data_IF_235509998424
#
_entry.id   IF_235509998424
#
_cell.length_a   1.000
_cell.length_b   1.000
_cell.length_c   1.000
_cell.angle_alpha   90.00
_cell.angle_beta   90.00
_cell.angle_gamma   90.00
#
_symmetry.space_group_name_H-M   'P 1'
#
loop_
_entity.id
_entity.type
_entity.pdbx_description
1 polymer ?
#
# COMPACT_ATOMS: atom_id res chain seq x y z
N UNK A 1 4.94 -13.46 49.00
CA UNK A 1 4.00 -13.85 47.55
C UNK A 1 3.49 -12.76 47.39
N UNK A 2 3.79 -11.68 46.43
CA UNK A 2 3.49 -10.61 46.34
C UNK A 2 1.92 -10.72 45.40
N UNK A 3 0.49 -10.15 46.35
CA UNK A 3 -0.59 -9.98 45.97
C UNK A 3 -0.43 -9.52 44.69
N UNK A 4 -0.86 -9.82 43.54
CA UNK A 4 -0.92 -8.89 42.57
C UNK A 4 -2.42 -8.82 42.23
N UNK A 5 -2.62 -7.64 42.98
CA UNK A 5 -4.06 -6.68 42.72
C UNK A 5 -5.09 -6.91 41.74
N UNK A 6 -5.92 -7.89 42.20
CA UNK A 6 -7.12 -8.24 41.17
C UNK A 6 -7.65 -7.13 40.17
N UNK A 7 -7.76 -5.53 41.08
CA UNK A 7 -7.72 -4.52 39.96
C UNK A 7 -7.05 -4.54 38.23
N UNK A 8 -5.93 -4.61 38.48
CA UNK A 8 -4.65 -4.61 37.08
C UNK A 8 -5.06 -5.98 36.51
N UNK A 9 -5.43 -6.79 36.92
CA UNK A 9 -6.03 -8.09 36.08
C UNK A 9 -7.17 -7.53 35.58
N UNK A 10 -8.31 -7.14 36.03
CA UNK A 10 -9.38 -6.49 35.72
C UNK A 10 -9.41 -5.17 34.05
N UNK A 11 -8.20 -4.47 34.61
CA UNK A 11 -8.33 -3.33 33.57
C UNK A 11 -7.29 -3.97 32.48
N UNK A 12 -6.32 -4.81 32.32
CA UNK A 12 -5.87 -5.47 31.43
C UNK A 12 -6.89 -6.18 30.71
N UNK A 13 -7.73 -7.07 31.30
CA UNK A 13 -8.79 -7.72 30.63
C UNK A 13 -9.85 -6.50 29.58
N UNK A 14 -10.62 -5.66 30.44
CA UNK A 14 -10.98 -4.26 29.72
C UNK A 14 -10.13 -4.37 28.30
N UNK A 15 -8.63 -4.00 28.63
CA UNK A 15 -7.91 -3.16 27.16
C UNK A 15 -8.13 -4.54 26.30
N UNK A 16 -8.21 -5.56 26.59
CA UNK A 16 -8.28 -6.80 25.51
C UNK A 16 -9.74 -6.84 24.34
N UNK A 17 -10.33 -6.00 24.64
CA UNK A 17 -12.07 -6.28 24.36
C UNK A 17 -11.25 -5.27 22.14
N UNK A 18 -10.25 -4.64 22.47
CA UNK A 18 -9.84 -4.02 21.38
C UNK A 18 -10.31 -4.79 20.10
N UNK A 19 -9.94 -6.11 20.25
CA UNK A 19 -9.46 -7.64 19.10
C UNK A 19 -10.95 -7.88 18.69
N UNK A 20 -11.83 -7.60 19.15
CA UNK A 20 -13.18 -7.92 18.93
C UNK A 20 -14.00 -7.05 18.35
N UNK A 21 -13.73 -5.78 17.94
CA UNK A 21 -13.79 -4.66 16.70
C UNK A 21 -13.38 -5.19 15.63
N UNK A 22 -11.93 -5.62 15.72
CA UNK A 22 -11.77 -6.13 14.45
C UNK A 22 -12.22 -7.42 13.41
N UNK A 23 -13.08 -7.93 15.08
CA UNK A 23 -13.53 -9.50 14.27
C UNK A 23 -14.93 -9.13 13.50
N UNK A 24 -15.98 -7.83 14.20
CA UNK A 24 -17.05 -7.93 13.19
C UNK A 24 -16.63 -6.76 11.73
N UNK A 25 -15.33 -6.29 12.33
CA UNK A 25 -15.11 -5.15 10.75
C UNK A 25 -14.09 -6.08 9.90
N UNK A 26 -14.37 -8.50 9.85
CA UNK A 26 -13.82 -8.54 9.16
C UNK A 26 -14.68 -9.54 8.28
N UNK A 27 -16.05 -9.28 8.62
CA UNK A 27 -16.82 -9.92 7.81
C UNK A 27 -17.67 -8.48 6.79
N UNK A 28 -18.01 -7.35 7.11
CA UNK A 28 -18.77 -5.92 7.17
C UNK A 28 -17.60 -5.21 6.15
N UNK A 29 -16.43 -5.40 6.72
CA UNK A 29 -15.49 -4.42 5.56
C UNK A 29 -14.42 -5.27 4.95
N UNK A 30 -14.80 -5.99 4.73
CA UNK A 30 -14.21 -7.00 3.54
C UNK A 30 -15.07 -7.25 2.46
N UNK A 31 -16.16 -7.50 3.05
CA UNK A 31 -17.33 -7.45 1.90
C UNK A 31 -17.84 -5.90 1.50
N UNK A 32 -17.79 -5.44 2.18
CA UNK A 32 -18.09 -3.74 1.29
C UNK A 32 -16.84 -2.96 0.75
N UNK A 33 -15.41 -3.52 1.01
CA UNK A 33 -14.47 -3.21 -0.01
C UNK A 33 -14.68 -4.10 -1.28
N UNK A 34 -15.19 -5.38 -1.44
CA UNK A 34 -15.25 -6.23 -2.27
C UNK A 34 -16.07 -5.45 -3.14
N UNK A 35 -17.03 -5.09 -2.43
CA UNK A 35 -18.71 -4.24 -3.25
C UNK A 35 -18.54 -3.17 -4.02
N UNK A 36 -17.61 -2.67 -3.79
CA UNK A 36 -17.40 -0.59 -3.41
C UNK A 36 -15.89 -0.53 -4.56
N UNK A 37 -15.25 -1.23 -4.91
CA UNK A 37 -13.82 -1.45 -5.43
C UNK A 37 -14.50 -1.70 -7.09
N UNK A 38 -14.21 -0.78 -8.24
CA UNK A 38 -14.61 -0.90 -9.31
C UNK A 38 -14.20 -2.19 -10.23
N UNK A 39 -12.90 -2.90 -9.56
CA UNK A 39 -12.89 -4.32 -10.43
C UNK A 39 -13.73 -5.23 -9.66
N UNK A 40 -13.49 -6.50 -10.41
CA UNK A 40 -14.62 -7.89 -9.71
C UNK A 40 -13.54 -8.22 -8.49
N UNK A 41 -13.82 -9.23 -7.75
CA UNK A 41 -13.53 -9.97 -6.59
C UNK A 41 -12.50 -10.96 -7.12
N UNK A 42 -12.21 -11.32 -8.47
CA UNK A 42 -11.19 -12.02 -9.07
C UNK A 42 -9.91 -11.78 -9.29
N UNK A 43 -10.19 -10.31 -9.90
CA UNK A 43 -9.40 -9.29 -10.23
C UNK A 43 -8.80 -8.81 -8.86
N UNK A 44 -9.36 -8.85 -7.81
CA UNK A 44 -8.61 -8.10 -6.57
C UNK A 44 -8.12 -9.39 -6.11
N UNK A 45 -8.25 -10.37 -5.91
CA UNK A 45 -7.62 -12.00 -5.57
C UNK A 45 -6.76 -12.01 -6.28
N UNK A 46 -6.62 -12.11 -7.92
CA UNK A 46 -5.34 -11.54 -8.91
C UNK A 46 -4.57 -11.21 -8.51
N UNK A 47 -4.69 -9.69 -8.35
CA UNK A 47 -3.63 -8.97 -8.28
C UNK A 47 -2.75 -8.92 -6.92
N UNK A 48 -3.98 -9.53 -5.67
CA UNK A 48 -3.42 -10.23 -4.65
C UNK A 48 -2.41 -10.85 -4.64
N UNK A 49 -2.30 -12.17 -5.44
CA UNK A 49 -1.96 -13.29 -5.75
C UNK A 49 -0.47 -12.56 -6.62
N UNK A 50 -0.77 -11.95 -7.72
CA UNK A 50 0.77 -11.31 -8.56
C UNK A 50 1.21 -10.94 -7.02
N UNK A 51 1.20 -10.03 -6.81
CA UNK A 51 1.88 -9.09 -5.51
C UNK A 51 2.99 -9.90 -4.78
N UNK A 52 2.06 -10.95 -3.98
CA UNK A 52 2.74 -12.04 -3.65
C UNK A 52 4.16 -12.93 -4.30
N UNK A 53 3.57 -13.16 -5.61
CA UNK A 53 4.53 -13.70 -6.46
C UNK A 53 5.35 -12.80 -6.77
N UNK A 54 5.27 -11.73 -7.30
CA UNK A 54 6.55 -10.23 -7.38
C UNK A 54 7.87 -10.68 -6.02
N UNK A 55 6.75 -10.03 -4.88
CA UNK A 55 7.85 -10.13 -3.69
C UNK A 55 8.74 -11.63 -3.56
N UNK A 56 7.79 -12.43 -3.47
CA UNK A 56 8.33 -14.19 -3.72
C UNK A 56 9.64 -13.93 -4.75
N UNK A 57 9.92 -13.49 -5.83
CA UNK A 57 10.56 -13.70 -7.35
C UNK A 57 11.70 -12.18 -6.57
N UNK A 58 11.71 -11.62 -6.29
CA UNK A 58 12.71 -10.57 -5.23
C UNK A 58 13.18 -11.10 -4.57
N UNK A 59 12.38 -11.93 -3.52
CA UNK A 59 13.17 -12.06 -2.24
C UNK A 59 14.45 -13.33 -2.33
N UNK A 60 14.23 -14.24 -3.74
CA UNK A 60 14.93 -15.23 -3.89
C UNK A 60 15.98 -14.59 -4.50
N UNK A 61 15.98 -13.26 -5.01
CA UNK A 61 17.65 -12.49 -5.27
C UNK A 61 18.27 -11.92 -4.39
N UNK A 62 19.50 -12.83 -4.07
CA UNK A 62 20.61 -12.08 -2.96
C UNK A 62 20.59 -11.14 -2.47
N UNK A 63 21.13 -10.68 -3.67
CA UNK A 63 21.10 -9.03 -3.43
C UNK A 63 20.28 -7.88 -3.40
N UNK A 64 19.00 -8.59 -3.83
CA UNK A 64 17.85 -7.14 -3.83
C UNK A 64 17.62 -7.86 -2.17
N UNK A 65 17.41 -8.87 -1.98
CA UNK A 65 16.96 -9.08 -0.68
C UNK A 65 17.62 -8.13 0.64
N UNK A 66 19.06 -8.59 0.88
CA UNK A 66 19.97 -7.72 1.75
C UNK A 66 20.05 -6.24 1.64
N UNK A 67 20.23 -5.57 0.09
CA UNK A 67 20.47 -4.77 0.01
C UNK A 67 19.60 -4.00 -0.36
N UNK A 68 18.11 -3.92 -0.60
CA UNK A 68 17.34 -3.16 -0.94
C UNK A 68 16.41 -3.13 -0.20
N UNK A 69 15.27 -2.00 -0.30
CA UNK A 69 13.98 -2.69 0.75
C UNK A 69 13.29 -2.11 -0.65
N UNK A 70 12.33 -2.93 -1.09
CA UNK A 70 10.76 -2.85 -2.32
C UNK A 70 9.39 -3.60 -2.25
N UNK A 71 8.68 -2.58 -2.16
CA UNK A 71 7.43 -2.66 -1.79
C UNK A 71 6.73 -2.84 -3.12
N UNK A 72 5.87 -4.05 -2.71
CA UNK A 72 5.11 -4.24 -4.68
C UNK A 72 3.88 -3.45 -3.89
N UNK A 73 3.34 -3.19 -5.35
CA UNK A 73 2.09 -2.74 -5.64
C UNK A 73 1.44 -3.55 -6.77
N UNK A 74 0.36 -4.27 -6.41
CA UNK A 74 -0.28 -4.52 -8.23
C UNK A 74 -1.77 -4.13 -8.50
N UNK A 75 -2.29 -3.74 -9.13
CA UNK A 75 -3.19 -3.10 -9.67
C UNK A 75 -3.83 -3.77 -11.17
N UNK A 76 -4.73 -4.92 -11.60
CA UNK A 76 -5.09 -4.99 -13.14
C UNK A 76 -4.03 -5.13 -13.96
N UNK A 77 -2.88 -6.18 -12.93
CA UNK A 77 -1.82 -6.79 -13.94
C UNK A 77 -0.60 -5.48 -13.74
N UNK A 78 -0.69 -4.27 -13.40
CA UNK A 78 0.19 -3.69 -13.86
C UNK A 78 0.91 -3.66 -12.04
N UNK A 79 2.40 -3.73 -11.99
CA UNK A 79 3.23 -3.80 -10.91
C UNK A 79 3.91 -2.51 -10.69
N UNK A 80 3.46 -1.86 -9.70
CA UNK A 80 4.43 -0.67 -9.03
C UNK A 80 5.40 -1.30 -8.52
N UNK A 81 6.41 -1.15 -8.49
CA UNK A 81 8.03 -1.38 -7.40
C UNK A 81 8.41 0.45 -7.04
N UNK A 82 8.02 0.69 -5.83
CA UNK A 82 8.50 1.26 -4.83
C UNK A 82 9.70 0.85 -4.09
N UNK A 83 10.52 1.99 -3.16
CA UNK A 83 12.15 1.44 -2.39
C UNK A 83 13.16 2.03 -2.34
N UNK A 84 13.68 1.60 -1.51
CA UNK A 84 15.20 2.19 -1.87
C UNK A 84 16.32 1.39 -2.70
N UNK A 85 17.45 1.19 -3.09
CA UNK A 85 18.28 0.60 -3.51
C UNK A 85 19.26 1.14 -3.86
N UNK A 86 20.82 0.95 -3.43
CA UNK A 86 21.90 1.64 -3.45
C UNK A 86 22.37 2.26 -4.52
N UNK A 87 22.30 0.99 -5.50
CA UNK A 87 22.88 1.42 -7.61
C UNK A 87 21.30 1.00 -7.69
N UNK A 88 21.21 1.58 -9.70
CA UNK A 88 20.53 1.61 -10.54
C UNK A 88 20.53 0.27 -10.83
N UNK A 89 21.60 -0.62 -10.47
CA UNK A 89 21.79 -1.85 -11.74
C UNK A 89 20.29 -2.83 -10.63
N UNK A 90 20.35 -2.70 -9.46
CA UNK A 90 19.66 -3.68 -8.55
C UNK A 90 18.14 -3.33 -8.50
N UNK A 91 17.86 -1.98 -9.06
CA UNK A 91 16.45 -1.25 -9.33
C UNK A 91 16.26 -2.01 -10.80
N UNK A 92 17.14 -1.51 -11.65
CA UNK A 92 16.93 -2.35 -12.62
C UNK A 92 16.32 -3.74 -12.88
N UNK A 93 17.29 -4.51 -12.60
CA UNK A 93 17.21 -6.30 -12.03
C UNK A 93 15.60 -6.57 -11.39
N UNK A 94 15.27 -5.55 -10.14
CA UNK A 94 14.34 -6.20 -9.91
C UNK A 94 13.06 -5.84 -10.72
N UNK A 95 13.30 -4.64 -11.77
CA UNK A 95 12.09 -4.48 -12.65
C UNK A 95 12.24 -5.46 -13.55
N UNK A 96 13.38 -5.91 -14.27
CA UNK A 96 13.05 -7.74 -15.14
C UNK A 96 12.73 -8.97 -14.20
N UNK A 97 12.85 -8.62 -12.87
CA UNK A 97 12.30 -9.82 -11.89
C UNK A 97 10.87 -10.04 -12.00
N UNK A 98 10.56 -8.40 -11.53
CA UNK A 98 9.45 -8.66 -11.80
C UNK A 98 8.40 -8.68 -13.04
N UNK A 99 8.84 -8.07 -14.51
CA UNK A 99 8.07 -8.30 -15.41
C UNK A 99 8.30 -9.48 -16.21
N UNK A 100 9.16 -10.78 -15.48
CA UNK A 100 9.27 -11.96 -15.76
C UNK A 100 8.22 -13.08 -15.07
N UNK A 101 7.46 -12.09 -13.85
CA UNK A 101 6.21 -12.91 -13.13
C UNK A 101 5.11 -12.95 -13.87
N UNK A 102 4.68 -14.08 -14.17
CA UNK A 102 3.10 -14.47 -15.37
C UNK A 102 1.99 -13.44 -14.26
N UNK A 103 1.10 -12.86 -15.32
CA UNK A 103 0.44 -12.10 -14.68
C UNK A 103 0.62 -10.37 -14.75
N UNK A 104 1.68 -10.21 -14.76
CA UNK A 104 2.69 -9.11 -14.93
C UNK A 104 2.25 -8.42 -16.43
N UNK A 105 1.64 -7.03 -16.35
CA UNK A 105 1.11 -6.58 -17.50
C UNK A 105 2.28 -4.96 -18.00
N UNK A 106 2.29 -4.48 -16.73
CA UNK A 106 3.19 -3.37 -17.22
C UNK A 106 4.48 -3.55 -15.84
N UNK A 107 5.52 -2.97 -15.64
CA UNK A 107 6.12 -2.66 -14.67
C UNK A 107 6.30 -0.94 -14.50
N UNK A 108 5.41 -0.03 -13.60
CA UNK A 108 6.48 0.70 -12.94
C UNK A 108 7.19 0.66 -12.05
N UNK A 109 8.57 1.20 -12.43
CA UNK A 109 9.64 1.08 -11.27
C UNK A 109 10.18 2.42 -10.60
N UNK A 110 9.71 2.97 -9.75
CA UNK A 110 10.10 3.96 -8.54
C UNK A 110 10.91 3.72 -7.59
N UNK A 111 11.44 2.82 -7.54
CA UNK A 111 12.35 2.75 -7.21
C UNK A 111 13.44 3.78 -6.81
N UNK A 112 13.70 4.13 -5.60
CA UNK A 112 14.76 5.88 -5.39
C UNK A 112 16.57 4.91 -4.97
N UNK A 113 17.07 5.80 -5.92
CA UNK A 113 18.57 5.42 -5.09
C UNK A 113 18.38 6.07 -3.97
N UNK A 114 19.28 5.07 -3.42
CA UNK A 114 19.39 5.33 -1.42
C UNK A 114 19.57 4.27 -0.85
N UNK A 115 19.51 4.29 0.18
CA UNK A 115 19.92 3.06 1.59
C UNK A 115 18.19 2.84 1.81
N UNK A 116 17.84 1.74 2.33
CA UNK A 116 16.91 1.11 3.19
C UNK A 116 16.06 2.38 4.28
N UNK A 117 14.71 2.48 4.04
CA UNK A 117 14.39 3.28 5.02
C UNK A 117 14.39 2.65 6.39
N UNK A 118 14.51 3.34 7.78
CA UNK A 118 13.82 2.66 9.01
C UNK A 118 12.74 2.45 9.21
N UNK A 119 12.54 1.74 10.67
CA UNK A 119 11.30 1.50 10.62
C UNK A 119 10.25 2.83 11.45
N UNK A 120 10.89 3.73 11.93
CA UNK A 120 10.53 4.79 12.27
C UNK A 120 9.78 5.97 11.18
N UNK A 121 10.36 5.81 9.85
CA UNK A 121 9.71 6.40 8.74
C UNK A 121 9.04 5.61 8.30
N UNK A 122 8.82 4.57 7.89
CA UNK A 122 8.08 3.27 7.30
C UNK A 122 6.79 3.43 8.63
N UNK A 123 6.68 3.87 9.85
CA UNK A 123 5.47 3.62 10.49
C UNK A 123 4.64 5.24 10.21
N UNK A 124 5.91 6.44 9.92
CA UNK A 124 5.32 7.33 9.48
C UNK A 124 4.57 7.30 7.83
N UNK A 125 5.22 6.54 7.31
CA UNK A 125 4.33 6.48 5.73
C UNK A 125 3.40 5.68 5.98
N UNK A 126 3.05 5.04 6.35
CA UNK A 126 2.16 4.30 7.21
C UNK A 126 0.47 5.15 7.89
N UNK A 127 1.52 6.34 8.50
CA UNK A 127 0.33 7.06 9.19
C UNK A 127 -0.21 7.56 8.12
N UNK A 128 1.07 8.55 7.08
CA UNK A 128 0.46 8.98 5.58
C UNK A 128 -0.40 8.53 4.98
N UNK A 129 -0.51 6.91 4.86
CA UNK A 129 -1.62 6.74 3.76
C UNK A 129 -2.53 6.31 4.40
N UNK A 130 -2.44 6.29 5.99
CA UNK A 130 -4.33 6.25 7.35
C UNK A 130 -4.13 7.55 6.67
N UNK A 131 -3.81 8.60 6.69
CA UNK A 131 -4.16 10.15 6.26
C UNK A 131 -4.85 9.94 4.81
N UNK A 132 -3.88 10.02 4.26
CA UNK A 132 -4.52 10.19 2.85
C UNK A 132 -6.11 9.40 2.23
N UNK A 133 -6.03 8.16 2.95
CA UNK A 133 -7.06 7.51 2.54
C UNK A 133 -8.59 7.74 3.82
N UNK A 134 -8.29 8.17 4.74
CA UNK A 134 -9.46 9.30 5.28
C UNK A 134 -9.93 10.34 4.36
N UNK A 135 -8.82 11.13 3.93
CA UNK A 135 -9.15 12.18 3.26
C UNK A 135 -10.24 12.09 2.26
N UNK A 136 -9.52 10.91 1.28
CA UNK A 136 -10.08 10.14 0.10
C UNK A 136 -12.08 10.23 0.41
N UNK A 137 -11.93 9.56 1.12
CA UNK A 137 -13.19 8.67 1.89
C UNK A 137 -14.11 9.66 2.13
N UNK A 138 -13.41 10.82 2.80
CA UNK A 138 -14.38 12.48 3.27
C UNK A 138 -14.63 13.24 1.87
N UNK A 139 -13.95 12.52 0.47
CA UNK A 139 -14.26 13.63 -0.70
C UNK A 139 -15.75 13.04 -1.15
N UNK A 140 -16.25 14.10 -2.04
CA UNK A 140 -17.50 13.64 -2.86
C UNK A 140 -17.16 13.77 -4.32
N UNK A 141 -15.56 14.10 -4.47
CA UNK A 141 -15.08 14.09 -5.64
C UNK A 141 -14.39 13.23 -6.53
N UNK A 142 -13.96 12.12 -5.31
CA UNK A 142 -13.22 10.68 -5.60
C UNK A 142 -13.77 9.64 -4.82
N UNK A 143 -14.20 8.63 -5.65
CA UNK A 143 -14.53 7.36 -4.34
C UNK A 143 -13.93 6.83 -4.12
N UNK A 144 -13.36 6.75 -2.96
CA UNK A 144 -11.85 6.12 -2.20
C UNK A 144 -11.96 4.44 -2.34
N UNK A 145 -12.72 4.09 -2.79
CA UNK A 145 -12.72 2.56 -3.48
C UNK A 145 -11.94 2.60 -4.36
N UNK A 146 -12.26 3.52 -5.46
CA UNK A 146 -11.65 3.41 -6.74
C UNK A 146 -10.11 3.77 -7.23
N UNK A 147 -9.25 3.90 -5.77
CA UNK A 147 -8.15 4.78 -5.89
C UNK A 147 -6.93 3.85 -4.70
N UNK A 148 -6.27 3.24 -4.81
CA UNK A 148 -5.47 2.23 -4.07
C UNK A 148 -4.29 3.27 -3.91
N UNK A 149 -4.05 3.54 -2.33
CA UNK A 149 -2.81 4.54 -1.97
C UNK A 149 -1.28 3.33 -1.40
N UNK A 150 -0.21 3.77 -1.96
CA UNK A 150 1.10 3.44 -1.17
C UNK A 150 1.58 4.53 -0.63
N UNK A 151 2.37 4.47 0.64
CA UNK A 151 3.64 5.97 0.77
C UNK A 151 4.92 5.11 1.06
N UNK A 152 5.79 5.62 0.07
CA UNK A 152 7.19 5.25 0.69
C UNK A 152 7.83 6.55 0.65
N UNK A 153 8.55 6.75 1.90
CA UNK A 153 9.42 7.56 2.02
C UNK A 153 9.17 9.06 2.42
N UNK A 154 7.69 9.18 2.31
CA UNK A 154 6.88 10.38 2.31
C UNK A 154 6.32 10.67 1.07
N UNK A 155 6.47 9.75 -0.06
CA UNK A 155 6.45 9.98 -1.38
C UNK A 155 4.70 9.12 -1.73
N UNK A 156 4.28 9.40 -1.88
CA UNK A 156 2.97 8.99 -2.39
C UNK A 156 2.04 8.67 -3.58
N UNK A 157 2.03 7.44 -3.74
CA UNK A 157 1.63 6.68 -4.95
C UNK A 157 0.35 6.29 -5.23
N UNK A 158 -0.32 6.83 -5.88
CA UNK A 158 -2.02 6.77 -6.57
C UNK A 158 -1.89 5.96 -7.38
N UNK A 159 -2.68 4.94 -7.70
CA UNK A 159 -3.31 3.97 -8.21
C UNK A 159 -4.58 3.71 -8.46
N UNK A 160 -5.14 2.98 -9.61
CA UNK A 160 -6.86 3.28 -9.66
C UNK A 160 -6.93 3.26 -11.01
N UNK A 161 -8.15 2.99 -11.35
CA UNK A 161 -9.38 2.75 -12.29
C UNK A 161 -10.40 4.66 -12.08
N UNK A 162 -9.45 5.42 -12.85
CA UNK A 162 -10.44 6.74 -12.36
C UNK A 162 -10.63 7.48 -13.76
N UNK A 163 -11.65 8.85 -13.68
CA UNK A 163 -11.54 9.39 -14.84
C UNK A 163 -10.33 10.78 -14.23
N UNK A 164 -10.21 11.36 -15.88
CA UNK A 164 -9.24 12.26 -15.67
C UNK A 164 -9.67 13.63 -14.29
N UNK A 165 -10.75 14.19 -14.05
CA UNK A 165 -11.30 14.25 -12.82
C UNK A 165 -11.27 13.83 -11.46
N UNK A 166 -11.53 12.42 -11.62
CA UNK A 166 -11.07 11.90 -9.83
C UNK A 166 -9.47 11.63 -9.60
N UNK A 167 -8.82 11.95 -10.76
CA UNK A 167 -7.63 11.54 -10.77
C UNK A 167 -6.88 12.92 -10.18
N UNK A 168 -6.82 13.74 -10.89
CA UNK A 168 -6.58 15.33 -10.93
C UNK A 168 -7.14 15.40 -9.21
N UNK A 169 -8.08 15.15 -8.58
CA UNK A 169 -9.09 15.63 -7.47
C UNK A 169 -8.29 14.44 -6.31
N UNK A 170 -7.89 13.24 -6.02
CA UNK A 170 -7.13 12.46 -5.57
C UNK A 170 -5.48 12.66 -5.50
N UNK A 171 -5.27 13.49 -6.38
CA UNK A 171 -3.53 13.94 -6.40
C UNK A 171 -3.42 15.10 -5.52
N UNK A 172 -4.19 15.56 -5.80
CA UNK A 172 -4.76 17.16 -5.14
C UNK A 172 -4.41 17.03 -3.41
N UNK A 173 -5.77 16.27 -3.19
CA UNK A 173 -5.65 15.50 -1.72
C UNK A 173 -5.08 15.27 -1.15
N UNK A 174 -4.03 14.38 -1.88
CA UNK A 174 -2.95 13.86 -1.86
C UNK A 174 -1.85 14.57 -1.20
N UNK A 175 -1.92 15.72 -1.87
CA UNK A 175 -0.81 16.60 -1.86
C UNK A 175 -0.75 17.55 -0.80
N UNK A 176 -2.00 18.08 -0.36
CA UNK A 176 -1.94 18.62 1.10
C UNK A 176 -1.94 17.90 2.33
N UNK A 177 -1.82 16.67 2.15
CA UNK A 177 -1.65 15.97 3.36
C UNK A 177 -0.50 15.94 4.40
N UNK A 178 -0.28 16.53 5.36
CA UNK A 178 0.91 17.29 6.15
C UNK A 178 1.45 15.60 6.11
N UNK A 179 3.25 16.12 5.75
CA UNK A 179 4.43 14.86 5.76
C UNK A 179 4.56 14.30 4.49
N UNK A 180 3.53 14.41 3.39
CA UNK A 180 3.26 14.14 1.42
C UNK A 180 4.72 15.28 1.56
N UNK A 181 5.87 14.49 0.67
CA UNK A 181 6.81 15.17 -0.04
C UNK A 181 6.60 15.57 -1.01
N UNK A 182 5.60 14.36 -2.37
CA UNK A 182 5.69 14.40 -3.30
C UNK A 182 4.13 12.93 -3.43
N UNK A 183 3.73 13.60 -4.63
CA UNK A 183 2.52 12.67 -5.37
C UNK A 183 2.77 11.85 -6.79
N UNK A 184 3.25 10.61 -6.74
CA UNK A 184 3.58 10.65 -8.03
C UNK A 184 1.67 9.15 -8.34
N UNK A 185 1.47 9.43 -9.57
CA UNK A 185 0.00 9.04 -10.08
C UNK A 185 0.61 8.17 -11.08
N UNK A 186 0.10 6.58 -10.98
CA UNK A 186 -0.05 5.46 -12.01
C UNK A 186 -1.25 4.63 -11.87
N UNK A 187 -2.44 5.85 -12.53
CA UNK A 187 -3.60 5.71 -12.47
C UNK A 187 -4.23 5.01 -14.17
N UNK A 188 -5.22 4.72 -14.00
CA UNK A 188 -5.45 3.71 -15.33
C UNK A 188 -6.74 5.02 -15.69
N UNK A 189 -6.88 5.80 -16.42
CA UNK A 189 -7.98 6.43 -16.77
C UNK A 189 -9.26 5.73 -17.87
N UNK A 190 -10.03 5.94 -17.20
CA UNK A 190 -11.40 5.87 -18.15
C UNK A 190 -12.19 6.79 -18.46
N UNK A 191 -12.88 6.42 -19.61
CA UNK A 191 -13.77 7.75 -20.39
C UNK A 191 -14.97 8.44 -19.63
#
# INVERSE_FOLDING_TARGET
>A
MKAFSPLAVLISALLLQGCVAAAVVGTAAVGTKAATDPRSVGTQVDDGTLELRVSSALSKDEQIKKETRINVTAYQGKVLLVGQSPNSELSARAKQIAMGVEGTTEVYNEIRQGQPIGLGTASNDTWITTKVRSQLLTSDQVKSSNVKVTTENGEVFLLGLVTEREGKAAADIASRVSGVKRVTTAFTYIK
#
